data_IF_562173576443
#
_entry.id   IF_562173576443
#
_cell.length_a   1.000
_cell.length_b   1.000
_cell.length_c   1.000
_cell.angle_alpha   90.00
_cell.angle_beta   90.00
_cell.angle_gamma   90.00
#
_symmetry.space_group_name_H-M   'P 1'
#
loop_
_entity.id
_entity.type
_entity.pdbx_description
1 polymer ?
#
# COMPACT_ATOMS: atom_id res chain seq x y z
N UNK A 1 -0.99 4.78 -40.55
CA UNK A 1 -1.29 5.27 -38.69
C UNK A 1 -2.88 6.16 -39.11
N UNK A 2 -3.66 5.91 -38.14
CA UNK A 2 -4.90 5.99 -37.91
C UNK A 2 -5.11 7.58 -37.26
N UNK A 3 -5.45 8.24 -37.35
CA UNK A 3 -5.64 9.11 -36.29
C UNK A 3 -5.82 9.12 -34.71
N UNK A 4 -6.68 8.34 -34.77
CA UNK A 4 -7.29 8.17 -33.15
C UNK A 4 -5.58 7.54 -32.34
N UNK A 5 -4.68 6.53 -33.31
CA UNK A 5 -3.53 6.35 -32.48
C UNK A 5 -2.38 7.37 -32.49
N UNK A 6 -2.68 8.54 -33.10
CA UNK A 6 -1.96 9.63 -33.03
C UNK A 6 -2.02 10.19 -31.50
N UNK A 7 -3.72 10.36 -31.61
CA UNK A 7 -3.66 11.14 -30.19
C UNK A 7 -3.38 10.26 -28.82
N UNK A 8 -3.53 9.45 -29.11
CA UNK A 8 -2.95 8.51 -28.29
C UNK A 8 -1.42 8.26 -28.11
N UNK A 9 -1.05 8.91 -28.53
CA UNK A 9 0.75 8.74 -28.92
C UNK A 9 1.23 10.04 -28.36
N UNK A 10 0.51 10.92 -28.69
CA UNK A 10 0.26 12.75 -28.11
C UNK A 10 -0.16 12.40 -26.20
N UNK A 11 -1.08 11.96 -26.37
CA UNK A 11 -1.19 11.83 -24.80
C UNK A 11 -0.28 10.81 -23.67
N UNK A 12 0.13 9.94 -24.33
CA UNK A 12 1.49 9.15 -23.96
C UNK A 12 2.62 10.11 -23.48
N UNK A 13 2.64 10.63 -24.46
CA UNK A 13 4.32 11.56 -24.58
C UNK A 13 4.00 12.78 -23.59
N UNK A 14 2.44 13.57 -23.49
CA UNK A 14 2.07 14.04 -22.09
C UNK A 14 2.24 13.77 -20.71
N UNK A 15 1.77 11.83 -20.84
CA UNK A 15 2.30 11.72 -19.54
C UNK A 15 2.83 11.12 -18.91
N UNK A 16 4.40 10.76 -20.17
CA UNK A 16 5.56 11.05 -19.68
C UNK A 16 6.02 12.49 -19.64
N UNK A 17 5.40 13.64 -19.24
CA UNK A 17 6.08 15.42 -19.30
C UNK A 17 6.99 15.61 -20.52
N UNK A 18 7.03 14.87 -21.88
CA UNK A 18 6.95 15.44 -23.22
C UNK A 18 6.19 16.12 -23.84
N UNK A 19 6.33 17.48 -24.10
CA UNK A 19 5.50 17.81 -25.57
C UNK A 19 5.92 17.88 -26.81
N UNK A 20 7.15 17.43 -27.07
CA UNK A 20 7.74 16.86 -28.58
C UNK A 20 7.37 16.29 -29.31
N UNK A 21 6.84 16.71 -30.86
CA UNK A 21 6.34 15.33 -31.59
C UNK A 21 7.19 14.44 -31.78
N UNK A 22 8.92 14.91 -31.89
CA UNK A 22 9.99 13.69 -32.19
C UNK A 22 9.52 12.85 -31.10
N UNK A 23 9.10 13.05 -29.77
CA UNK A 23 8.77 12.04 -28.59
C UNK A 23 7.63 11.19 -29.60
N UNK A 24 6.77 11.70 -29.49
CA UNK A 24 5.52 11.39 -30.27
C UNK A 24 5.49 10.06 -31.80
N UNK A 25 6.27 10.42 -32.37
CA UNK A 25 7.13 9.72 -33.77
C UNK A 25 7.67 8.36 -33.11
N UNK A 26 8.33 8.76 -32.06
CA UNK A 26 9.45 7.48 -31.20
C UNK A 26 8.62 6.38 -30.52
N UNK A 27 7.37 7.33 -30.25
CA UNK A 27 6.05 6.23 -29.44
C UNK A 27 5.10 5.26 -30.68
N UNK A 28 5.26 6.03 -31.95
CA UNK A 28 4.60 5.67 -32.54
C UNK A 28 5.07 4.69 -33.76
N UNK A 29 6.51 4.76 -33.47
CA UNK A 29 7.34 3.76 -34.58
C UNK A 29 7.58 2.36 -33.65
N UNK A 30 7.59 2.27 -32.10
CA UNK A 30 7.29 1.25 -30.97
C UNK A 30 6.37 0.85 -31.14
N UNK A 31 4.95 1.24 -31.23
CA UNK A 31 3.79 0.75 -31.37
C UNK A 31 3.54 0.17 -32.95
N UNK A 32 4.61 0.62 -34.34
CA UNK A 32 4.43 -0.17 -35.39
C UNK A 32 5.17 -1.18 -35.20
N UNK A 33 6.54 -1.16 -34.76
CA UNK A 33 7.55 -2.35 -33.98
C UNK A 33 6.53 -3.30 -33.14
N UNK A 34 5.74 -3.31 -32.45
CA UNK A 34 4.99 -4.16 -32.00
C UNK A 34 3.40 -4.03 -32.39
N UNK A 35 3.77 -3.92 -33.78
CA UNK A 35 2.31 -4.44 -34.75
C UNK A 35 0.81 -3.90 -33.74
N UNK A 36 1.01 -3.25 -33.15
CA UNK A 36 -0.60 -2.63 -32.59
C UNK A 36 -1.35 -1.81 -33.93
N UNK A 37 -2.39 -2.14 -34.03
CA UNK A 37 -3.37 -1.65 -35.15
C UNK A 37 -4.50 -0.87 -34.47
N UNK A 38 -4.64 -1.26 -33.23
CA UNK A 38 -5.66 -0.74 -32.17
C UNK A 38 -5.69 -0.01 -31.12
N UNK A 39 -6.61 1.25 -30.87
CA UNK A 39 -6.51 1.71 -29.70
C UNK A 39 -6.51 0.98 -28.50
N UNK A 40 -6.88 -0.40 -28.92
CA UNK A 40 -7.64 -1.37 -27.26
C UNK A 40 -6.38 -1.97 -27.42
N UNK A 41 -5.31 -2.57 -28.08
CA UNK A 41 -4.08 -3.21 -28.01
C UNK A 41 -3.15 -2.07 -27.15
N UNK A 42 -2.84 -0.94 -27.27
CA UNK A 42 -2.38 0.15 -26.70
C UNK A 42 -2.70 -0.06 -25.37
N UNK A 43 -4.00 0.00 -24.95
CA UNK A 43 -4.94 0.19 -23.99
C UNK A 43 -4.54 -0.76 -22.69
N UNK A 44 -4.56 -2.20 -23.71
CA UNK A 44 -4.28 -3.43 -22.93
C UNK A 44 -2.94 -4.05 -22.75
N UNK A 45 -1.97 -3.08 -23.31
CA UNK A 45 -0.68 -3.24 -23.23
C UNK A 45 -0.43 -2.09 -21.89
N UNK A 46 -1.09 -1.56 -21.64
CA UNK A 46 -0.68 -0.24 -20.48
C UNK A 46 -0.96 -0.76 -19.37
N UNK A 47 -1.64 -2.17 -19.33
CA UNK A 47 -2.05 -2.51 -17.88
C UNK A 47 -1.35 -3.67 -17.44
N UNK A 48 -0.17 -3.58 -18.13
CA UNK A 48 0.85 -4.63 -17.55
C UNK A 48 2.05 -4.36 -16.89
N UNK A 49 2.11 -3.08 -16.35
CA UNK A 49 3.19 -2.31 -16.11
C UNK A 49 2.89 -3.10 -14.62
N UNK A 50 3.95 -3.30 -13.69
CA UNK A 50 4.18 -4.39 -12.65
C UNK A 50 2.81 -4.41 -11.53
N UNK A 51 1.77 -4.88 -11.33
CA UNK A 51 1.04 -4.66 -10.13
C UNK A 51 2.13 -6.01 -9.72
N UNK A 52 3.15 -4.94 -8.38
CA UNK A 52 3.31 -5.86 -7.25
C UNK A 52 2.40 -6.61 -6.42
N UNK A 53 2.52 -7.85 -6.88
CA UNK A 53 1.74 -8.94 -5.81
C UNK A 53 2.36 -8.45 -4.72
N UNK A 54 1.49 -8.68 -3.68
CA UNK A 54 2.13 -8.66 -2.24
C UNK A 54 2.20 -9.89 -1.40
N UNK A 55 3.14 -10.24 -2.62
CA UNK A 55 3.43 -11.96 -2.01
C UNK A 55 3.81 -11.45 -1.03
N UNK A 56 3.16 -12.18 0.13
CA UNK A 56 3.54 -12.54 1.49
C UNK A 56 5.48 -13.09 1.63
N UNK A 57 6.07 -11.69 2.59
CA UNK A 57 7.19 -12.37 2.67
C UNK A 57 8.25 -13.22 3.27
N UNK A 58 8.41 -14.57 2.14
CA UNK A 58 8.99 -15.41 2.65
C UNK A 58 9.94 -15.57 3.45
N UNK A 59 10.62 -14.86 3.78
CA UNK A 59 11.40 -14.28 5.14
C UNK A 59 10.45 -14.40 6.67
N UNK A 60 10.72 -14.85 7.53
CA UNK A 60 9.89 -14.67 8.85
C UNK A 60 11.45 -14.13 8.93
N UNK A 61 11.39 -13.31 10.35
CA UNK A 61 12.43 -12.49 10.64
C UNK A 61 12.68 -13.70 11.96
N UNK A 62 14.27 -13.94 12.45
CA UNK A 62 14.59 -14.10 14.09
C UNK A 62 14.11 -13.48 14.57
N UNK A 63 12.93 -13.69 15.24
CA UNK A 63 12.45 -13.03 16.70
C UNK A 63 12.75 -14.05 17.96
N UNK A 64 13.27 -13.02 18.93
CA UNK A 64 14.34 -13.46 20.52
C UNK A 64 12.72 -13.96 21.36
N UNK A 65 13.14 -15.03 21.58
CA UNK A 65 12.19 -16.04 22.17
C UNK A 65 11.30 -15.47 23.36
N UNK A 66 12.27 -14.00 24.18
CA UNK A 66 11.30 -13.13 24.92
C UNK A 66 10.75 -12.23 24.64
N UNK A 67 9.84 -11.84 23.12
CA UNK A 67 9.00 -11.15 22.63
C UNK A 67 8.05 -12.26 22.91
N UNK A 68 7.89 -13.68 22.68
CA UNK A 68 6.45 -14.37 22.91
C UNK A 68 6.05 -14.15 24.66
N UNK A 69 6.92 -13.89 25.00
CA UNK A 69 6.80 -14.06 27.03
C UNK A 69 6.34 -12.37 27.47
N UNK A 70 6.89 -11.44 26.68
CA UNK A 70 6.33 -10.31 26.76
C UNK A 70 5.05 -9.81 26.37
N UNK A 71 4.29 -10.31 24.95
CA UNK A 71 3.26 -10.95 24.64
C UNK A 71 1.87 -11.14 25.19
N UNK A 72 2.45 -12.06 26.03
CA UNK A 72 1.44 -12.89 27.05
C UNK A 72 1.54 -12.36 28.64
N UNK A 73 2.50 -11.42 28.85
CA UNK A 73 2.36 -10.35 29.86
C UNK A 73 0.79 -9.32 29.51
N UNK A 74 0.82 -9.20 28.21
CA UNK A 74 -0.46 -8.17 27.95
C UNK A 74 -1.85 -8.68 27.81
N UNK A 75 -2.07 -10.34 27.35
CA UNK A 75 -2.91 -11.17 27.20
C UNK A 75 -3.14 -11.95 28.83
N UNK A 76 -2.74 -11.79 29.85
CA UNK A 76 -2.63 -12.42 30.96
C UNK A 76 -3.80 -11.54 31.77
N UNK A 77 -5.27 -11.63 31.72
CA UNK A 77 -6.12 -11.30 32.27
C UNK A 77 -5.45 -10.70 33.97
N UNK A 78 -5.18 -9.09 33.96
CA UNK A 78 -4.94 -8.67 35.06
C UNK A 78 -5.98 -9.54 36.28
N UNK A 79 -5.29 -10.11 37.46
CA UNK A 79 -6.74 -10.41 38.43
C UNK A 79 -6.67 -9.49 38.74
N UNK A 80 -8.41 -9.85 38.99
CA UNK A 80 -9.34 -8.70 39.15
C UNK A 80 -8.84 -8.03 40.29
N UNK A 81 -8.70 -6.64 40.31
CA UNK A 81 -7.83 -5.68 41.53
C UNK A 81 -9.37 -5.94 42.67
N UNK A 82 -8.51 -6.00 43.85
CA UNK A 82 -9.21 -6.82 45.03
C UNK A 82 -10.64 -5.52 45.42
N UNK A 83 -11.43 -5.91 45.59
CA UNK A 83 -12.78 -4.98 45.53
C UNK A 83 -12.28 -3.14 46.51
N UNK A 84 -12.35 -2.66 46.07
CA UNK A 84 -11.55 -1.70 47.03
C UNK A 84 -12.38 -1.62 47.83
N UNK A 85 -12.47 -1.34 48.96
CA UNK A 85 -13.44 -1.24 49.82
C UNK A 85 -13.53 0.40 50.35
N UNK A 86 -14.61 1.39 49.45
CA UNK A 86 -15.38 2.34 49.82
C UNK A 86 -15.62 2.66 50.80
N UNK A 87 -16.17 2.33 51.65
CA UNK A 87 -16.19 2.25 53.04
C UNK A 87 -15.44 2.79 54.35
N UNK A 88 -14.45 1.73 54.23
CA UNK A 88 -12.78 1.94 54.50
C UNK A 88 -12.85 3.17 54.21
N UNK A 89 -12.37 3.55 52.72
CA UNK A 89 -11.54 4.74 52.26
C UNK A 89 -12.53 5.82 53.08
N UNK A 90 -13.59 6.39 52.57
CA UNK A 90 -14.36 7.06 53.38
C UNK A 90 -14.26 7.36 54.64
N UNK A 91 -14.42 6.62 55.79
CA UNK A 91 -13.76 6.64 57.45
C UNK A 91 -12.42 7.03 56.95
N UNK A 92 -10.99 6.85 56.27
CA UNK A 92 -10.00 7.49 56.56
C UNK A 92 -10.25 9.02 55.95
N UNK A 93 -10.92 9.11 54.84
CA UNK A 93 -11.27 10.81 54.66
C UNK A 93 -12.02 11.28 55.73
N UNK A 94 -12.87 11.06 56.71
CA UNK A 94 -13.39 11.89 57.56
C UNK A 94 -12.30 12.05 58.55
N UNK A 95 -11.25 11.64 59.02
CA UNK A 95 -10.51 11.49 59.90
C UNK A 95 -9.30 12.88 59.58
N UNK A 96 -9.47 13.06 58.32
CA UNK A 96 -8.43 14.06 57.78
C UNK A 96 -9.30 15.26 57.36
N UNK A 97 -10.79 15.57 58.14
CA UNK A 97 -11.39 16.52 58.14
C UNK A 97 -11.86 16.98 59.37
#
# INVERSE_FOLDING_TARGET
MGAPLVMEALNTALAYGSTSWKYAETVLADWERKQYKTVDDIKKNRKKFFVMTTAAPIRKECVPDWLEDYQKQWETPQAPEPPIDVEALKERLKRYK
#
